data_IF_293603084806
#
_entry.id   IF_293603084806
#
_cell.length_a   1.000
_cell.length_b   1.000
_cell.length_c   1.000
_cell.angle_alpha   90.00
_cell.angle_beta   90.00
_cell.angle_gamma   90.00
#
_symmetry.space_group_name_H-M   'P 1'
#
loop_
_entity.id
_entity.type
_entity.pdbx_description
1 polymer ?
#
# COMPACT_ATOMS: atom_id res chain seq x y z
N UNK A 1 -10.46 1.37 1.69
CA UNK A 1 -9.32 0.86 2.20
C UNK A 1 -8.60 0.37 1.08
N UNK A 2 -9.04 -0.21 0.40
CA UNK A 2 -8.45 -0.80 -1.22
C UNK A 2 -7.74 0.43 -2.18
N UNK A 3 -8.97 1.61 -2.03
CA UNK A 3 -8.57 2.76 -2.96
C UNK A 3 -7.48 3.25 -2.60
N UNK A 4 -6.99 3.21 -1.32
CA UNK A 4 -5.92 3.93 -0.82
C UNK A 4 -4.84 3.20 -0.95
N UNK A 5 -5.05 2.08 -1.06
CA UNK A 5 -3.64 0.92 -1.36
C UNK A 5 -3.00 1.04 -2.60
N UNK A 6 -4.49 1.14 -3.44
CA UNK A 6 -4.12 1.61 -4.98
C UNK A 6 -3.51 3.20 -5.13
N UNK A 7 -3.87 4.46 -4.59
CA UNK A 7 -3.08 5.46 -4.61
C UNK A 7 -2.06 5.47 -3.72
N UNK A 8 -1.78 4.41 -2.93
CA UNK A 8 -0.34 4.92 -1.91
C UNK A 8 0.45 3.99 -3.27
N UNK A 9 0.25 3.27 -4.20
CA UNK A 9 1.24 2.54 -5.14
C UNK A 9 1.71 3.23 -5.99
N UNK A 10 0.48 3.91 -6.83
CA UNK A 10 0.19 5.42 -7.48
C UNK A 10 1.50 6.16 -7.31
N UNK A 11 1.63 6.56 -5.43
CA UNK A 11 2.45 8.03 -5.44
C UNK A 11 3.71 7.37 -5.20
N UNK A 12 4.06 5.88 -4.84
CA UNK A 12 5.13 5.54 -4.77
C UNK A 12 6.02 5.35 -6.19
N UNK A 13 4.94 5.19 -7.16
CA UNK A 13 5.51 5.62 -8.26
C UNK A 13 6.00 6.90 -8.50
N UNK A 14 5.34 7.80 -8.54
CA UNK A 14 5.56 9.31 -8.57
C UNK A 14 7.01 9.71 -8.16
N UNK A 15 6.77 9.11 -6.78
CA UNK A 15 8.17 9.20 -5.80
C UNK A 15 9.14 8.84 -6.34
N UNK A 16 9.30 7.39 -7.23
CA UNK A 16 10.45 6.63 -7.89
C UNK A 16 11.58 7.19 -9.12
N UNK A 17 10.32 7.94 -9.94
CA UNK A 17 10.30 8.41 -11.40
C UNK A 17 10.60 10.15 -10.68
N UNK A 18 9.93 10.62 -10.42
CA UNK A 18 9.91 11.99 -10.36
C UNK A 18 10.33 12.46 -8.92
N UNK A 19 10.98 11.64 -8.26
CA UNK A 19 11.31 12.49 -6.57
C UNK A 19 10.47 13.44 -6.17
N UNK A 20 9.49 13.03 -5.92
CA UNK A 20 8.20 14.25 -6.13
C UNK A 20 8.30 13.87 -4.33
N UNK A 21 8.38 15.01 -3.71
CA UNK A 21 8.32 15.55 -2.43
C UNK A 21 6.82 15.10 -1.87
N UNK A 22 6.10 15.24 -2.46
CA UNK A 22 4.49 15.12 -2.20
C UNK A 22 4.30 13.85 -1.94
N UNK A 23 5.11 12.55 -2.01
CA UNK A 23 4.76 11.19 -0.73
C UNK A 23 5.06 11.72 0.34
N UNK A 24 6.14 12.54 1.03
CA UNK A 24 6.22 12.67 2.34
C UNK A 24 5.30 13.39 3.27
N UNK A 25 4.27 14.28 2.08
CA UNK A 25 3.38 15.27 2.44
C UNK A 25 2.14 13.62 2.66
N UNK A 26 2.13 13.16 1.82
CA UNK A 26 0.87 12.31 1.99
C UNK A 26 1.01 11.32 2.92
N UNK A 27 2.39 10.76 3.54
CA UNK A 27 2.67 10.03 4.46
C UNK A 27 2.05 10.81 5.79
N UNK A 28 1.83 12.21 5.97
CA UNK A 28 1.87 13.05 7.04
C UNK A 28 0.36 13.07 6.66
N UNK A 29 -0.51 13.72 5.71
CA UNK A 29 -1.66 13.86 5.69
C UNK A 29 -2.51 12.75 5.45
N UNK A 30 -2.44 11.72 4.15
CA UNK A 30 -2.82 10.47 3.85
C UNK A 30 -3.96 10.01 5.51
N UNK A 31 -3.41 9.58 6.45
CA UNK A 31 -3.96 9.12 7.33
C UNK A 31 -5.54 9.83 7.75
N UNK A 32 -5.45 11.23 8.20
CA UNK A 32 -6.07 12.18 8.35
C UNK A 32 -7.00 12.45 7.16
N UNK A 33 -6.83 12.31 5.98
CA UNK A 33 -7.97 12.47 5.05
C UNK A 33 -8.72 10.86 5.41
N UNK A 34 -7.91 9.77 5.54
CA UNK A 34 -8.57 8.40 5.69
C UNK A 34 -9.66 8.91 6.78
N UNK A 35 -9.18 8.97 7.98
CA UNK A 35 -10.23 8.71 9.16
C UNK A 35 -11.19 9.91 8.82
N UNK A 36 -11.31 10.87 8.32
CA UNK A 36 -12.12 12.46 7.93
C UNK A 36 -13.05 11.92 6.91
N UNK A 37 -13.01 10.86 5.83
CA UNK A 37 -13.68 10.06 4.75
C UNK A 37 -14.41 9.16 5.51
N UNK A 38 -13.77 8.15 6.21
CA UNK A 38 -14.31 7.28 7.19
C UNK A 38 -15.38 7.76 8.07
N UNK A 39 -15.19 9.05 8.58
CA UNK A 39 -15.98 9.24 9.63
C UNK A 39 -17.42 9.86 8.95
N UNK A 40 -17.33 11.05 7.59
CA UNK A 40 -18.33 11.26 7.10
C UNK A 40 -18.77 10.04 6.27
N UNK A 41 -18.76 9.50 5.93
CA UNK A 41 -19.32 8.07 4.59
C UNK A 41 -19.63 7.05 5.41
N UNK A 42 -18.56 6.06 6.29
CA UNK A 42 -18.63 4.94 6.69
C UNK A 42 -19.30 4.97 8.21
N UNK A 43 -18.88 5.93 8.79
CA UNK A 43 -19.78 5.54 10.23
C UNK A 43 -20.85 6.11 10.07
N UNK A 44 -21.65 6.99 9.85
CA UNK A 44 -22.83 7.31 10.12
C UNK A 44 -23.96 6.02 9.34
N UNK A 45 -23.93 5.02 8.11
CA UNK A 45 -23.97 4.01 7.79
C UNK A 45 -24.04 2.72 9.13
N UNK A 46 -22.72 2.35 9.10
CA UNK A 46 -22.24 1.07 10.00
C UNK A 46 -22.94 1.60 11.56
N UNK A 47 -23.40 2.66 12.02
CA UNK A 47 -23.59 3.10 13.47
C UNK A 47 -22.11 3.16 13.79
N UNK A 48 -21.46 3.46 15.28
CA UNK A 48 -20.30 3.75 15.87
C UNK A 48 -20.66 2.23 16.25
N UNK A 49 -19.69 0.93 15.57
CA UNK A 49 -18.91 0.01 15.92
C UNK A 49 -17.99 0.44 16.07
N UNK A 50 -17.79 0.02 17.64
CA UNK A 50 -16.29 0.06 18.47
C UNK A 50 -15.61 -1.06 17.62
N UNK A 51 -14.42 -0.73 17.57
CA UNK A 51 -13.56 -0.96 16.81
C UNK A 51 -13.03 -1.73 17.99
N UNK A 52 -13.35 -3.41 18.08
CA UNK A 52 -12.08 -4.38 18.85
C UNK A 52 -11.19 -4.09 18.24
N UNK A 53 -10.40 -4.02 19.97
CA UNK A 53 -8.78 -3.51 20.01
C UNK A 53 -8.37 -5.03 20.00
N UNK A 54 -8.10 -5.24 18.41
CA UNK A 54 -7.94 -6.41 17.85
C UNK A 54 -5.95 -6.17 17.99
N UNK A 55 -5.68 -5.80 19.40
CA UNK A 55 -4.00 -6.50 19.26
C UNK A 55 -3.15 -6.92 18.68
N UNK A 56 -2.68 -6.70 18.12
CA UNK A 56 -1.32 -6.48 17.51
C UNK A 56 -0.80 -5.28 18.24
N UNK A 57 0.05 -5.24 19.09
CA UNK A 57 0.97 -4.52 19.84
C UNK A 57 1.20 -3.39 19.00
N UNK A 58 1.12 -2.42 18.77
CA UNK A 58 2.04 -1.81 17.51
C UNK A 58 3.49 -2.10 17.44
N UNK A 59 3.90 -2.59 18.93
CA UNK A 59 5.51 -2.88 18.68
C UNK A 59 5.84 -4.14 18.02
N UNK A 60 5.01 -4.90 17.84
CA UNK A 60 5.16 -6.19 17.22
C UNK A 60 5.15 -5.73 15.44
N UNK A 61 4.19 -5.31 14.71
CA UNK A 61 3.90 -4.82 13.62
C UNK A 61 5.23 -4.03 13.42
N UNK A 62 5.65 -3.14 14.13
CA UNK A 62 7.08 -1.70 13.91
C UNK A 62 8.41 -3.04 14.38
N UNK A 63 8.40 -4.17 14.88
CA UNK A 63 9.67 -5.43 15.06
C UNK A 63 9.43 -5.86 13.78
N UNK A 64 8.43 -6.22 12.82
CA UNK A 64 8.10 -7.02 12.05
C UNK A 64 8.42 -5.84 10.82
N UNK A 65 8.61 -5.14 10.80
CA UNK A 65 8.81 -4.21 9.61
C UNK A 65 10.00 -3.77 10.20
N UNK A 66 11.02 -3.53 11.06
CA UNK A 66 12.41 -3.32 11.01
C UNK A 66 13.25 -4.53 10.37
N UNK A 67 12.64 -5.89 11.07
CA UNK A 67 13.13 -6.84 10.75
C UNK A 67 13.21 -7.53 9.31
N UNK A 68 11.89 -7.29 8.85
CA UNK A 68 11.71 -7.29 7.59
C UNK A 68 12.24 -6.40 6.51
N UNK A 69 12.45 -4.93 7.07
CA UNK A 69 13.17 -3.87 6.07
C UNK A 69 14.63 -4.78 6.59
N UNK A 70 15.45 -4.63 7.52
CA UNK A 70 17.20 -5.46 7.45
C UNK A 70 17.26 -7.02 6.72
N UNK A 71 16.44 -7.81 7.11
CA UNK A 71 16.21 -8.66 5.74
C UNK A 71 16.55 -8.33 4.30
N UNK A 72 15.61 -7.64 3.88
CA UNK A 72 15.55 -6.89 2.79
C UNK A 72 16.23 -6.45 2.09
N UNK A 73 17.02 -5.05 2.91
CA UNK A 73 18.04 -4.91 2.51
C UNK A 73 19.55 -5.14 2.53
N UNK A 74 19.36 -6.73 3.43
CA UNK A 74 20.73 -7.19 3.13
C UNK A 74 20.71 -8.17 1.76
N UNK A 75 19.28 -8.80 1.67
CA UNK A 75 19.50 -9.72 0.64
C UNK A 75 19.53 -8.33 -0.60
N UNK A 76 18.81 -7.12 -0.87
CA UNK A 76 19.24 -6.01 -1.69
C UNK A 76 20.61 -5.93 -1.93
N UNK A 77 21.05 -5.67 -1.02
CA UNK A 77 23.04 -5.76 -1.10
C UNK A 77 23.72 -6.89 -1.24
N UNK A 78 22.63 -8.36 -1.04
CA UNK A 78 23.93 -9.33 -1.65
C UNK A 78 23.73 -9.48 -3.48
N UNK A 79 22.61 -9.07 -3.76
CA UNK A 79 22.55 -9.14 -4.94
C UNK A 79 23.50 -8.45 -5.64
N UNK A 80 23.82 -6.68 -5.47
CA UNK A 80 24.13 -5.64 -5.99
C UNK A 80 26.07 -6.73 -5.64
N UNK A 81 26.48 -6.97 -4.59
CA UNK A 81 27.68 -7.25 -4.25
C UNK A 81 27.82 -8.43 -5.40
N UNK A 82 27.08 -9.86 -5.48
CA UNK A 82 27.18 -10.38 -6.52
C UNK A 82 27.50 -10.26 -7.90
N UNK A 83 26.30 -9.29 -7.87
CA UNK A 83 26.21 -8.90 -9.71
C UNK A 83 26.93 -7.74 -9.98
N UNK A 84 27.95 -7.38 -9.09
CA UNK A 84 29.28 -6.48 -9.29
C UNK A 84 28.84 -5.62 -10.29
N UNK A 85 27.54 -4.73 -9.57
CA UNK A 85 27.04 -3.68 -10.09
C UNK A 85 27.61 -2.51 -8.97
N UNK A 86 28.23 -1.49 -8.96
CA UNK A 86 28.33 -0.15 -8.45
C UNK A 86 26.90 0.71 -7.97
N UNK A 87 26.70 0.36 -6.60
CA UNK A 87 25.74 0.56 -6.28
C UNK A 87 25.02 2.48 -6.08
N UNK A 88 26.45 3.23 -5.87
CA UNK A 88 26.60 4.53 -5.81
C UNK A 88 25.72 5.16 -8.01
N UNK A 89 26.15 4.07 -8.95
CA UNK A 89 25.64 4.93 -9.89
C UNK A 89 24.32 4.00 -10.34
N UNK A 90 23.54 3.39 -9.83
CA UNK A 90 22.62 2.71 -10.11
C UNK A 90 21.31 2.99 -9.16
N UNK A 91 21.33 3.85 -7.88
CA UNK A 91 20.54 4.21 -7.23
C UNK A 91 18.89 4.01 -7.17
N UNK A 92 18.26 4.29 -8.96
CA UNK A 92 17.22 4.51 -9.08
C UNK A 92 16.90 2.37 -9.48
N UNK A 93 17.53 1.66 -9.80
CA UNK A 93 17.21 0.60 -9.69
C UNK A 93 17.29 -0.40 -8.57
N UNK A 94 18.28 0.02 -7.18
CA UNK A 94 17.93 -0.40 -6.27
C UNK A 94 16.46 -0.17 -5.72
N UNK A 95 16.23 1.15 -5.81
CA UNK A 95 14.98 1.79 -5.08
C UNK A 95 13.80 0.73 -6.07
N UNK A 96 13.79 0.50 -7.02
CA UNK A 96 12.71 -0.06 -8.00
C UNK A 96 12.98 -1.44 -7.33
N UNK A 97 13.85 -2.34 -6.97
CA UNK A 97 14.07 -4.22 -6.51
C UNK A 97 14.09 -4.09 -5.16
N UNK A 98 14.21 -2.50 -4.22
CA UNK A 98 13.87 -2.94 -2.79
C UNK A 98 12.04 -2.22 -3.34
N UNK A 99 11.29 -1.66 -3.96
CA UNK A 99 10.19 -2.00 -4.22
C UNK A 99 9.14 -3.19 -4.87
N UNK A 100 9.86 -3.71 -5.64
CA UNK A 100 9.34 -5.26 -5.58
C UNK A 100 9.05 -6.11 -4.59
N UNK A 101 10.34 -6.14 -4.24
CA UNK A 101 10.66 -6.95 -2.57
C UNK A 101 9.96 -6.65 -1.37
N UNK A 102 9.75 -5.43 -0.98
CA UNK A 102 9.59 -5.40 -0.02
C UNK A 102 7.63 -4.80 0.48
N UNK A 103 6.90 -4.10 -1.43
CA UNK A 103 5.86 -4.09 -1.34
C UNK A 103 4.96 -5.05 -1.05
N UNK A 104 4.92 -6.43 -1.63
CA UNK A 104 4.45 -7.62 -1.19
C UNK A 104 4.80 -8.05 0.09
N UNK A 105 5.45 -7.81 0.95
CA UNK A 105 6.10 -8.22 2.34
C UNK A 105 4.23 -7.29 3.02
N UNK A 106 4.74 -5.73 2.78
CA UNK A 106 3.28 -4.92 2.97
C UNK A 106 2.09 -5.62 3.32
N UNK A 107 2.03 -5.88 2.13
CA UNK A 107 0.55 -6.26 1.48
C UNK A 107 0.29 -7.53 2.39
N UNK A 108 1.01 -8.53 2.72
CA UNK A 108 1.47 -10.00 3.17
C UNK A 108 1.06 -9.67 4.81
N UNK A 109 1.71 -8.48 5.17
CA UNK A 109 1.24 -7.78 6.61
C UNK A 109 0.16 -7.67 7.01
N UNK A 110 -0.58 -6.55 6.14
CA UNK A 110 -1.50 -5.79 5.78
C UNK A 110 -2.93 -6.74 6.15
N UNK A 111 -2.64 -7.88 5.22
CA UNK A 111 -3.42 -8.78 5.32
C UNK A 111 -3.79 -10.31 6.56
N UNK A 112 -2.78 -10.13 7.25
CA UNK A 112 -2.18 -10.82 8.47
C UNK A 112 -3.42 -10.60 9.54
N UNK A 113 -3.11 -9.01 9.43
CA UNK A 113 -3.75 -8.25 10.40
C UNK A 113 -5.42 -7.73 10.13
N UNK A 114 -5.88 -7.12 9.55
CA UNK A 114 -6.88 -7.20 8.88
C UNK A 114 -7.86 -7.99 8.06
N UNK A 115 -7.53 -9.44 8.72
CA UNK A 115 -7.32 -10.73 7.44
C UNK A 115 -8.38 -10.46 6.34
N UNK A 116 -7.93 -9.46 5.39
CA UNK A 116 -8.38 -9.12 3.67
C UNK A 116 -7.82 -10.14 3.37
N UNK A 117 -8.28 -11.34 2.64
CA UNK A 117 -7.47 -12.07 1.72
C UNK A 117 -7.04 -11.13 0.13
N UNK A 118 -8.03 -10.65 -0.17
CA UNK A 118 -7.30 -9.62 -1.56
C UNK A 118 -6.64 -8.76 -1.27
N UNK A 119 -5.88 -8.24 0.06
CA UNK A 119 -4.97 -7.91 -0.39
C UNK A 119 -3.57 -8.81 -0.10
N UNK A 120 -3.75 -10.07 -0.15
CA UNK A 120 -2.48 -10.99 0.03
C UNK A 120 -2.48 -11.31 -1.93
N UNK A 121 -3.49 -11.35 -2.65
CA UNK A 121 -3.92 -11.45 -3.73
C UNK A 121 -3.01 -10.40 -4.40
N UNK A 122 -3.30 -9.20 -3.88
CA UNK A 122 -2.36 -8.01 -4.60
C UNK A 122 -1.14 -7.57 -4.54
N UNK A 123 -0.90 -8.37 -3.10
CA UNK A 123 0.93 -8.29 -2.72
C UNK A 123 1.60 -9.66 -3.72
N UNK A 124 0.99 -10.27 -3.84
CA UNK A 124 1.45 -11.77 -4.47
C UNK A 124 1.33 -11.31 -6.15
N UNK A 125 0.25 -10.76 -6.53
CA UNK A 125 0.76 -10.11 -8.19
C UNK A 125 1.42 -9.17 -8.29
N UNK A 126 1.79 -8.11 -6.69
CA UNK A 126 2.79 -7.17 -7.31
C UNK A 126 4.15 -7.81 -7.42
N UNK A 127 4.23 -8.91 -6.30
CA UNK A 127 5.56 -9.65 -6.22
C UNK A 127 6.13 -10.86 -7.68
N UNK A 128 5.23 -11.68 -7.36
CA UNK A 128 5.34 -12.24 -8.86
C UNK A 128 5.44 -11.68 -10.16
N UNK A 129 4.74 -10.56 -10.25
CA UNK A 129 4.66 -9.49 -11.46
C UNK A 129 6.11 -8.88 -11.78
N UNK A 130 6.76 -8.14 -10.33
CA UNK A 130 7.78 -7.23 -10.45
C UNK A 130 8.95 -8.25 -10.35
N UNK A 131 9.15 -9.62 -10.14
CA UNK A 131 10.04 -10.19 -10.09
C UNK A 131 10.44 -10.62 -11.38
N UNK A 132 9.29 -10.88 -12.17
CA UNK A 132 8.97 -11.27 -13.87
C UNK A 132 9.84 -10.03 -14.72
N UNK A 133 9.59 -8.82 -14.41
CA UNK A 133 9.46 -7.68 -14.97
C UNK A 133 11.18 -7.30 -14.60
N UNK A 134 11.73 -7.89 -13.32
CA UNK A 134 13.03 -7.48 -12.87
C UNK A 134 13.55 -8.40 -13.71
N UNK A 135 13.61 -9.89 -13.71
CA UNK A 135 14.55 -10.66 -14.88
C UNK A 135 14.74 -10.55 -16.37
N UNK A 136 13.51 -9.51 -16.55
CA UNK A 136 12.82 -9.72 -18.24
C UNK A 136 13.44 -8.28 -18.97
N UNK A 137 12.77 -7.19 -18.17
CA UNK A 137 12.74 -5.63 -18.76
C UNK A 137 12.78 -4.79 -17.13
N UNK A 138 13.86 -4.92 -16.61
CA UNK A 138 13.89 -4.03 -15.38
C UNK A 138 13.64 -2.59 -15.72
N UNK A 139 13.54 -2.06 -17.14
CA UNK A 139 12.79 -0.99 -16.74
C UNK A 139 11.71 -0.57 -17.21
N UNK A 140 11.07 -1.60 -17.21
CA UNK A 140 9.52 -1.55 -17.61
C UNK A 140 8.84 -1.39 -15.90
N UNK A 141 9.38 -1.72 -15.00
CA UNK A 141 8.89 -2.03 -13.87
C UNK A 141 7.61 -0.94 -13.32
N UNK A 142 8.53 0.42 -13.39
CA UNK A 142 7.96 1.51 -13.21
C UNK A 142 6.17 1.06 -13.77
N UNK A 143 5.99 0.76 -15.03
CA UNK A 143 4.73 1.01 -15.53
C UNK A 143 3.39 -0.23 -15.36
N UNK A 144 4.61 -1.06 -14.60
CA UNK A 144 4.04 -2.16 -14.14
C UNK A 144 3.50 -1.86 -12.54
N UNK A 145 3.66 -1.07 -11.83
CA UNK A 145 3.49 -0.88 -10.67
C UNK A 145 2.15 0.24 -11.08
N UNK A 146 2.40 1.49 -11.99
CA UNK A 146 1.29 1.88 -12.39
C UNK A 146 0.00 1.12 -12.65
N UNK A 147 0.45 0.03 -13.64
CA UNK A 147 -0.88 -0.63 -13.96
C UNK A 147 -1.56 -1.15 -13.03
N UNK A 148 -0.88 -1.66 -11.91
CA UNK A 148 -1.50 -2.93 -11.04
C UNK A 148 -2.13 -1.55 -9.91
N UNK A 149 -1.16 -0.56 -9.49
CA UNK A 149 -1.56 0.59 -8.57
C UNK A 149 -3.36 1.07 -9.28
N UNK A 150 -3.44 1.65 -10.55
CA UNK A 150 -4.34 1.88 -11.32
C UNK A 150 -5.44 1.01 -11.06
N UNK A 151 -5.07 -0.66 -11.65
CA UNK A 151 -6.89 -1.68 -11.00
C UNK A 151 -6.68 -1.38 -9.86
N UNK A 152 -5.71 -1.70 -8.97
CA UNK A 152 -6.34 -1.86 -7.11
C UNK A 152 -7.51 -0.53 -7.09
N UNK A 153 -6.46 0.64 -7.45
CA UNK A 153 -8.01 1.75 -6.85
C UNK A 153 -8.75 2.02 -7.84
N UNK A 154 -9.37 1.24 -8.99
CA UNK A 154 -10.55 1.53 -9.92
C UNK A 154 -11.70 -0.40 -8.78
N UNK A 155 -10.95 -1.41 -8.29
CA UNK A 155 -11.46 -2.45 -7.54
C UNK A 155 -12.01 -1.61 -6.00
N UNK A 156 -11.00 -0.81 -5.78
CA UNK A 156 -11.48 -0.09 -4.55
C UNK A 156 -12.48 0.59 -4.66
N UNK A 157 -12.34 1.66 -5.53
CA UNK A 157 -14.02 2.31 -6.13
C UNK A 157 -14.95 2.07 -6.84
N UNK A 158 -14.95 0.73 -7.02
CA UNK A 158 -16.40 -0.59 -7.28
C UNK A 158 -16.70 -0.69 -6.13
N UNK A 159 -15.67 -1.71 -4.82
CA UNK A 159 -16.46 -1.86 -3.77
C UNK A 159 -16.67 -1.00 -2.89
N UNK A 160 -16.29 0.40 -3.14
CA UNK A 160 -16.76 1.49 -2.15
C UNK A 160 -18.28 1.93 -2.55
N UNK A 161 -18.28 1.94 -4.11
CA UNK A 161 -19.68 2.23 -4.72
C UNK A 161 -20.33 0.99 -4.16
N UNK A 162 -20.45 0.35 -4.52
CA UNK A 162 -21.33 -0.87 -4.13
C UNK A 162 -21.68 -1.22 -2.37
N UNK A 163 -20.75 -0.14 -1.85
CA UNK A 163 -20.85 -0.27 -0.21
C UNK A 163 -21.73 0.63 0.08
N UNK A 164 -21.62 2.07 -1.20
CA UNK A 164 -22.71 3.09 -0.61
C UNK A 164 -24.18 2.80 -0.89
N UNK A 165 -24.39 1.91 -1.93
CA UNK A 165 -25.18 1.36 -2.62
C UNK A 165 -26.75 0.90 -1.75
N UNK A 166 -25.54 -0.37 -1.21
CA UNK A 166 -25.85 -1.22 -0.30
C UNK A 166 -26.39 -0.87 1.11
N UNK A 167 -25.87 0.27 1.85
CA UNK A 167 -25.95 1.09 2.86
C UNK A 167 -26.30 2.46 2.84
N UNK A 168 -27.67 2.55 2.15
CA UNK A 168 -28.04 3.67 2.38
C UNK A 168 -28.39 4.85 3.37
N UNK A 169 -28.13 6.18 3.24
CA UNK A 169 -28.20 6.68 4.66
C UNK A 169 -29.63 6.42 5.29
N UNK A 170 -29.89 6.14 6.39
CA UNK A 170 -31.24 6.25 7.14
C UNK A 170 -31.66 7.86 6.98
N UNK A 171 -32.61 7.98 6.16
CA UNK A 171 -33.03 9.77 6.85
C UNK A 171 -33.73 9.98 7.90
N UNK A 172 -32.71 10.06 9.13
CA UNK A 172 -32.69 10.93 10.59
C UNK A 172 -31.82 10.83 10.64
N UNK A 173 -30.18 10.99 10.98
CA UNK A 173 -28.69 10.97 11.51
C UNK A 173 -28.49 12.46 10.91
N UNK A 174 -28.99 13.46 11.49
CA UNK A 174 -28.17 14.85 11.15
C UNK A 174 -26.57 14.45 12.01
N UNK A 175 -26.16 14.48 11.25
CA UNK A 175 -24.29 14.33 11.85
C UNK A 175 -24.15 15.36 13.18
N UNK A 176 -24.48 15.50 13.88
CA UNK A 176 -24.36 16.32 15.15
C UNK A 176 -22.99 15.59 15.32
N UNK A 177 -22.00 16.25 14.66
CA UNK A 177 -20.65 16.61 14.99
C UNK A 177 -20.21 18.12 14.38
N UNK A 178 -19.84 19.07 15.13
CA UNK A 178 -19.60 20.11 14.75
C UNK A 178 -17.85 19.99 15.35
#
# INVERSE_FOLDING_TARGET
>A
MDILLGVQLLLVYFWIEYRLVIYVAWIAIGPVIVEAIRKRTTYPRMGYARMANQGATAVRIILICVVGIALLSLITALIFVLSGYPVQSNWSNVIKIAAVLFIPVIFGLLTYEHKVYRWFVYGLALGLGGLYFMLREPREIHIYIVILGGIITLIGITIFVDFLKKNPRQPGETSDVG
#
